data_IF_258577057646
#
_entry.id   IF_258577057646
#
_cell.length_a   1.000
_cell.length_b   1.000
_cell.length_c   1.000
_cell.angle_alpha   90.00
_cell.angle_beta   90.00
_cell.angle_gamma   90.00
#
_symmetry.space_group_name_H-M   'P 1'
#
loop_
_entity.id
_entity.type
_entity.pdbx_description
1 polymer ?
#
# COMPACT_ATOMS: atom_id res chain seq x y z
N UNK A 1 -19.31 31.17 8.50
CA UNK A 1 -19.55 29.86 7.29
C UNK A 1 -19.81 28.57 8.20
N UNK A 2 -21.27 27.82 7.58
CA UNK A 2 -20.87 26.57 8.14
C UNK A 2 -19.85 25.11 7.27
N UNK A 3 -19.53 25.11 8.68
CA UNK A 3 -18.22 24.06 8.12
C UNK A 3 -18.13 22.93 7.17
N UNK A 4 -17.22 22.79 5.79
CA UNK A 4 -17.40 21.40 4.83
C UNK A 4 -18.01 20.10 5.32
N UNK A 5 -18.84 19.45 5.45
CA UNK A 5 -19.21 18.02 5.95
C UNK A 5 -18.65 17.00 4.92
N UNK A 6 -17.83 16.49 5.04
CA UNK A 6 -16.70 15.24 4.92
C UNK A 6 -17.30 13.94 5.64
N UNK A 7 -17.61 13.06 4.13
CA UNK A 7 -17.77 11.80 4.53
C UNK A 7 -16.43 10.71 4.22
N UNK A 8 -16.18 9.78 4.75
CA UNK A 8 -15.01 8.81 4.28
C UNK A 8 -15.59 7.56 4.59
N UNK A 9 -15.64 7.05 3.34
CA UNK A 9 -16.33 5.36 3.83
C UNK A 9 -15.29 4.80 3.78
N UNK A 10 -15.18 3.75 4.57
CA UNK A 10 -14.39 2.44 4.72
C UNK A 10 -15.02 1.60 5.11
N UNK A 11 -14.59 0.44 4.98
CA UNK A 11 -15.51 -1.06 4.95
C UNK A 11 -15.44 -1.25 6.62
N UNK A 12 -13.96 -1.28 7.54
CA UNK A 12 -13.51 -1.30 8.92
C UNK A 12 -12.31 -0.63 9.15
N UNK A 13 -12.37 0.10 9.80
CA UNK A 13 -11.31 0.14 11.29
C UNK A 13 -10.28 -0.66 11.34
N UNK A 14 -9.99 -1.77 11.37
CA UNK A 14 -9.54 -2.76 12.07
C UNK A 14 -8.64 -3.22 10.54
N UNK A 15 -7.61 -4.08 11.16
CA UNK A 15 -6.40 -5.00 10.69
C UNK A 15 -6.09 -4.15 8.90
N UNK A 16 -4.52 -4.09 8.05
CA UNK A 16 -4.44 -3.41 7.13
C UNK A 16 -4.58 -2.47 7.04
N UNK A 17 -3.34 -1.82 6.53
CA UNK A 17 -3.25 -0.58 5.35
C UNK A 17 -4.03 0.64 5.11
N UNK A 18 -5.21 0.07 4.78
CA UNK A 18 -6.18 1.09 4.55
C UNK A 18 -7.27 1.66 5.55
N UNK A 19 -7.27 0.93 6.31
CA UNK A 19 -8.32 1.65 7.70
C UNK A 19 -7.37 1.92 8.43
N UNK A 20 -5.81 1.62 8.84
CA UNK A 20 -5.14 2.85 8.98
C UNK A 20 -5.33 4.44 8.53
N UNK A 21 -4.34 4.09 7.39
CA UNK A 21 -4.76 5.34 6.85
C UNK A 21 -6.23 6.20 6.64
N UNK A 22 -7.23 5.50 6.65
CA UNK A 22 -8.33 5.92 6.91
C UNK A 22 -8.95 6.56 8.33
N UNK A 23 -8.19 5.99 9.41
CA UNK A 23 -7.92 6.47 10.89
C UNK A 23 -6.93 7.75 10.76
N UNK A 24 -5.66 7.54 9.97
CA UNK A 24 -4.89 9.10 10.09
C UNK A 24 -5.48 10.30 9.50
N UNK A 25 -6.01 10.06 8.53
CA UNK A 25 -6.58 10.83 7.54
C UNK A 25 -7.82 11.83 8.25
N UNK A 26 -8.43 11.31 8.52
CA UNK A 26 -9.71 11.93 9.56
C UNK A 26 -9.10 11.95 11.14
N UNK A 27 -8.21 11.65 11.52
CA UNK A 27 -7.61 12.71 12.60
C UNK A 27 -6.65 13.45 12.05
N UNK A 28 -5.88 13.64 11.04
CA UNK A 28 -5.15 14.38 11.04
C UNK A 28 -5.99 16.00 10.48
N UNK A 29 -6.90 15.75 9.51
CA UNK A 29 -7.95 16.79 9.60
C UNK A 29 -9.20 17.10 10.67
N UNK A 30 -9.63 16.35 11.23
CA UNK A 30 -9.99 16.62 12.65
C UNK A 30 -9.47 18.12 13.26
N UNK A 31 -7.83 17.58 13.41
CA UNK A 31 -6.61 18.41 14.27
C UNK A 31 -6.99 20.05 13.86
N UNK A 32 -7.23 20.29 12.10
CA UNK A 32 -7.88 21.77 11.57
C UNK A 32 -8.92 22.18 11.74
N UNK A 33 -9.42 21.61 12.26
CA UNK A 33 -11.47 22.24 12.87
C UNK A 33 -11.71 22.69 12.03
N UNK A 34 -11.92 22.79 10.48
CA UNK A 34 -12.28 23.49 9.22
C UNK A 34 -13.06 22.85 9.05
N UNK A 35 -13.74 20.82 9.13
CA UNK A 35 -14.54 20.17 8.53
C UNK A 35 -15.75 19.72 9.59
N UNK A 36 -16.54 19.15 8.97
CA UNK A 36 -17.38 18.31 9.88
C UNK A 36 -17.40 17.16 9.33
N UNK A 37 -16.39 16.41 10.42
CA UNK A 37 -16.21 14.78 9.96
C UNK A 37 -17.25 13.80 9.97
N UNK A 38 -17.18 12.86 9.58
CA UNK A 38 -18.05 11.57 9.64
C UNK A 38 -17.32 10.14 8.54
N UNK A 39 -17.53 9.28 9.55
CA UNK A 39 -16.62 7.96 9.25
C UNK A 39 -17.97 7.13 9.26
N UNK A 40 -17.88 6.47 8.07
CA UNK A 40 -19.12 5.67 7.34
C UNK A 40 -17.80 4.10 7.43
N UNK A 41 -18.73 3.34 8.35
CA UNK A 41 -18.18 2.12 8.47
C UNK A 41 -19.33 0.77 8.33
N UNK A 42 -18.91 -0.42 7.38
CA UNK A 42 -19.83 -1.71 7.76
C UNK A 42 -19.31 -2.27 9.23
N UNK A 43 -20.22 -2.55 9.90
CA UNK A 43 -20.78 -2.82 11.43
C UNK A 43 -20.63 -4.47 10.70
N UNK A 44 -19.74 -5.01 11.75
CA UNK A 44 -19.76 -6.55 11.11
C UNK A 44 -19.43 -7.32 12.67
N UNK A 45 -20.33 -6.73 13.80
CA UNK A 45 -19.89 -6.75 15.12
C UNK A 45 -18.72 -7.10 15.94
N UNK A 46 -17.30 -6.71 15.45
CA UNK A 46 -15.88 -6.31 15.91
C UNK A 46 -16.08 -6.01 17.31
N UNK A 47 -14.79 -6.66 17.87
CA UNK A 47 -14.38 -5.81 19.27
C UNK A 47 -13.87 -4.16 18.81
N UNK A 48 -14.42 -3.06 19.30
CA UNK A 48 -14.24 -1.65 18.88
C UNK A 48 -12.50 -1.62 19.90
N UNK A 49 -12.10 -2.30 20.68
CA UNK A 49 -10.64 -2.59 20.90
C UNK A 49 -9.55 -3.12 19.95
N UNK A 50 -9.73 -3.91 18.86
CA UNK A 50 -9.35 -3.92 18.14
C UNK A 50 -9.32 -2.93 16.42
N UNK A 51 -10.24 -1.94 16.73
CA UNK A 51 -9.84 -0.69 15.74
C UNK A 51 -8.59 0.39 15.68
N UNK A 52 -8.07 1.16 14.47
CA UNK A 52 -7.19 2.10 14.86
C UNK A 52 -8.15 3.41 15.58
N UNK A 53 -7.49 3.93 16.41
CA UNK A 53 -7.77 5.33 17.20
C UNK A 53 -8.83 6.28 16.07
N UNK A 54 -10.13 6.27 16.51
CA UNK A 54 -10.79 7.84 16.05
C UNK A 54 -10.93 8.82 16.73
N UNK A 55 -10.54 9.89 16.88
CA UNK A 55 -11.09 11.28 17.21
C UNK A 55 -12.68 11.24 17.91
N UNK A 56 -13.15 11.26 19.34
CA UNK A 56 -14.62 10.94 19.55
C UNK A 56 -15.36 12.10 18.97
N UNK A 57 -15.04 12.91 18.80
CA UNK A 57 -15.85 14.40 17.73
C UNK A 57 -16.07 14.27 16.63
N UNK A 58 -15.68 13.03 16.19
CA UNK A 58 -15.64 12.33 14.52
C UNK A 58 -16.67 11.53 14.28
N UNK A 59 -18.15 11.81 13.59
CA UNK A 59 -19.36 10.91 13.69
C UNK A 59 -19.65 9.89 13.11
N UNK A 60 -19.58 9.03 13.61
CA UNK A 60 -19.40 7.41 13.08
C UNK A 60 -20.76 6.96 12.88
N UNK A 61 -20.83 6.25 11.77
CA UNK A 61 -22.04 6.00 11.47
C UNK A 61 -22.07 5.10 10.52
N UNK A 62 -22.90 3.51 11.32
CA UNK A 62 -22.47 1.93 11.31
C UNK A 62 -23.41 1.41 10.08
N UNK A 63 -23.11 0.75 8.85
CA UNK A 63 -23.85 0.43 7.40
C UNK A 63 -23.92 -0.44 8.16
N UNK A 64 -25.35 -1.41 8.27
CA UNK A 64 -25.62 -2.79 8.55
C UNK A 64 -26.27 -3.23 7.07
N UNK A 65 -25.86 -4.22 6.07
CA UNK A 65 -26.64 -4.81 5.10
C UNK A 65 -26.73 -4.21 4.09
N UNK A 66 -27.06 -4.46 3.13
CA UNK A 66 -26.93 -3.52 1.22
C UNK A 66 -26.24 -2.45 1.43
N UNK A 67 -24.34 -2.31 1.47
CA UNK A 67 -24.13 -1.08 1.99
C UNK A 67 -24.07 0.24 1.03
N UNK A 68 -24.13 -0.02 -0.09
CA UNK A 68 -24.55 0.67 -0.77
C UNK A 68 -25.23 1.81 -0.84
N UNK A 69 -26.89 1.13 -0.78
CA UNK A 69 -27.78 1.90 -0.81
C UNK A 69 -28.22 2.53 0.53
N UNK A 70 -27.83 1.63 1.56
CA UNK A 70 -27.66 2.83 2.96
C UNK A 70 -26.80 3.57 3.22
N UNK A 71 -25.42 3.76 2.82
CA UNK A 71 -24.29 4.77 2.46
C UNK A 71 -24.99 6.09 1.97
N UNK A 72 -25.40 5.55 1.10
CA UNK A 72 -26.09 6.79 0.00
C UNK A 72 -27.22 7.53 0.57
N UNK A 73 -27.86 6.88 1.18
CA UNK A 73 -29.07 7.21 2.54
C UNK A 73 -28.66 8.23 3.37
N UNK A 74 -27.34 7.20 4.50
CA UNK A 74 -26.92 7.79 5.32
C UNK A 74 -26.46 9.50 5.09
N UNK A 75 -25.16 8.95 3.50
CA UNK A 75 -24.94 10.43 3.43
C UNK A 75 -25.83 11.92 2.98
N UNK A 76 -26.98 11.24 2.11
CA UNK A 76 -27.60 12.02 1.86
C UNK A 76 -28.67 12.75 3.33
N UNK A 77 -28.97 12.01 4.36
CA UNK A 77 -29.51 12.49 5.75
C UNK A 77 -28.58 13.45 6.42
N UNK A 78 -27.09 13.08 6.22
CA UNK A 78 -26.05 14.04 6.66
C UNK A 78 -25.88 14.80 5.92
N UNK A 79 -26.33 15.38 4.92
CA UNK A 79 -26.18 16.52 4.41
C UNK A 79 -24.62 15.96 3.48
N UNK A 80 -24.11 15.23 3.62
CA UNK A 80 -22.26 15.45 3.43
C UNK A 80 -22.21 15.58 1.97
N UNK A 81 -20.99 17.07 1.64
CA UNK A 81 -20.82 17.54 0.82
C UNK A 81 -19.74 17.01 -0.11
N UNK A 82 -18.84 16.33 0.48
CA UNK A 82 -17.74 15.59 0.07
C UNK A 82 -17.61 14.04 0.86
N UNK A 83 -17.90 13.19 -0.38
CA UNK A 83 -17.58 11.49 -0.28
C UNK A 83 -16.36 11.04 -0.57
N UNK A 84 -15.50 10.94 0.91
CA UNK A 84 -14.00 9.93 -0.15
C UNK A 84 -14.21 8.79 0.46
N UNK A 85 -14.00 8.27 -0.61
CA UNK A 85 -14.43 6.52 -0.61
C UNK A 85 -13.31 5.64 -1.15
N UNK A 86 -12.51 4.64 -0.62
CA UNK A 86 -11.64 3.98 -0.51
C UNK A 86 -11.92 2.35 -1.23
N UNK A 87 -12.65 1.82 -1.58
CA UNK A 87 -13.10 0.32 -2.14
C UNK A 87 -12.35 0.35 -3.81
N UNK A 88 -11.77 -1.13 -3.37
CA UNK A 88 -11.23 -1.51 -5.21
C UNK A 88 -12.49 -2.31 -5.93
N UNK A 89 -13.69 -2.28 -5.34
CA UNK A 89 -14.84 -3.01 -6.10
C UNK A 89 -15.52 -1.80 -7.14
N UNK A 90 -15.18 -2.45 -8.47
CA UNK A 90 -15.19 -1.33 -9.72
C UNK A 90 -17.17 -0.92 -9.65
N UNK A 91 -17.93 -2.16 -9.08
CA UNK A 91 -19.49 -1.85 -9.41
C UNK A 91 -19.73 -0.72 -8.28
N UNK A 92 -18.96 -0.84 -6.86
CA UNK A 92 -19.47 0.70 -6.14
C UNK A 92 -18.27 1.65 -6.81
N UNK A 93 -17.29 1.29 -7.18
CA UNK A 93 -16.69 2.91 -7.88
C UNK A 93 -17.95 3.63 -8.84
N UNK A 94 -18.37 2.80 -9.63
CA UNK A 94 -19.13 3.47 -10.80
C UNK A 94 -20.55 4.03 -9.90
N UNK A 95 -21.14 3.28 -8.89
CA UNK A 95 -22.20 3.48 -8.24
C UNK A 95 -21.96 4.77 -7.82
N UNK A 96 -21.06 5.24 -6.54
CA UNK A 96 -20.24 6.16 -6.08
C UNK A 96 -20.06 7.65 -6.81
N UNK A 97 -19.25 7.25 -7.86
CA UNK A 97 -18.61 8.12 -8.75
C UNK A 97 -20.16 8.97 -9.28
N UNK A 98 -21.40 8.09 -9.63
CA UNK A 98 -22.22 8.63 -10.54
C UNK A 98 -23.10 9.53 -9.85
N UNK A 99 -22.83 9.61 -8.42
CA UNK A 99 -23.41 10.25 -7.76
C UNK A 99 -23.70 11.69 -7.93
N UNK A 100 -24.84 12.41 -8.09
CA UNK A 100 -25.06 13.66 -9.27
C UNK A 100 -24.51 14.90 -8.05
N UNK A 101 -25.34 14.16 -6.51
CA UNK A 101 -26.13 15.31 -5.55
C UNK A 101 -24.41 15.63 -4.66
N UNK A 102 -24.11 14.60 -4.90
CA UNK A 102 -22.34 14.59 -4.09
C UNK A 102 -21.32 14.45 -4.73
N UNK A 103 -20.17 15.65 -4.09
CA UNK A 103 -18.98 15.17 -4.74
C UNK A 103 -17.90 14.07 -3.77
N UNK A 104 -17.43 13.26 -5.25
CA UNK A 104 -17.09 11.86 -4.33
C UNK A 104 -15.30 12.08 -5.15
N UNK A 105 -14.74 11.44 -4.06
CA UNK A 105 -13.37 11.65 -4.47
C UNK A 105 -13.22 10.19 -4.64
N UNK A 106 -12.19 9.42 -5.39
CA UNK A 106 -11.72 7.95 -5.10
C UNK A 106 -10.77 8.00 -4.83
N UNK A 107 -10.20 7.45 -3.93
CA UNK A 107 -9.17 7.04 -3.03
C UNK A 107 -8.50 5.76 -3.42
N UNK A 108 -7.44 5.57 -4.19
CA UNK A 108 -7.00 4.01 -4.77
C UNK A 108 -5.75 3.34 -3.61
N UNK A 109 -5.94 2.70 -3.06
CA UNK A 109 -5.21 1.65 -1.72
C UNK A 109 -4.60 0.60 -2.82
N UNK A 110 -5.59 0.23 -3.78
CA UNK A 110 -5.17 -1.13 -4.58
C UNK A 110 -3.96 -0.69 -5.58
N UNK A 111 -2.61 -1.33 -5.63
CA UNK A 111 -1.92 -1.81 -6.57
C UNK A 111 -2.60 -1.34 -7.73
N UNK A 112 -1.94 -0.86 -9.01
CA UNK A 112 -2.28 -0.59 -10.66
C UNK A 112 -1.72 -2.39 -10.90
N UNK A 113 -0.64 -2.86 -10.52
CA UNK A 113 0.26 -3.55 -10.77
C UNK A 113 -0.37 -4.63 -10.38
N UNK A 114 -1.20 -5.03 -9.25
CA UNK A 114 -2.06 -6.17 -9.15
C UNK A 114 -3.16 -6.25 -9.92
N UNK A 115 -3.89 -5.35 -10.70
CA UNK A 115 -4.89 -5.55 -11.78
C UNK A 115 -4.34 -5.94 -13.22
N UNK A 116 -3.38 -5.89 -13.36
CA UNK A 116 -2.21 -5.62 -14.33
C UNK A 116 -2.31 -7.64 -14.56
N UNK A 117 -1.84 -8.07 -13.20
CA UNK A 117 -1.85 -9.59 -12.74
C UNK A 117 -3.44 -10.23 -13.03
N UNK A 118 -3.87 -9.91 -13.30
CA UNK A 118 -5.59 -10.51 -13.33
C UNK A 118 -6.24 -10.38 -14.51
N UNK A 119 -7.05 -11.47 -14.76
CA UNK A 119 -7.93 -11.67 -15.86
C UNK A 119 -8.18 -9.72 -16.79
N UNK A 120 -8.18 -10.24 -18.32
CA UNK A 120 -8.63 -9.44 -18.89
C UNK A 120 -10.33 -8.19 -18.59
N UNK A 121 -11.09 -9.20 -18.11
CA UNK A 121 -12.39 -8.87 -17.67
C UNK A 121 -12.01 -7.83 -16.56
N UNK A 122 -11.48 -8.31 -15.33
CA UNK A 122 -11.01 -7.75 -13.96
C UNK A 122 -11.01 -6.43 -14.64
N UNK A 123 -9.85 -6.25 -15.80
CA UNK A 123 -8.88 -4.90 -16.02
C UNK A 123 -9.99 -3.85 -16.50
N UNK A 124 -10.82 -4.81 -18.17
CA UNK A 124 -11.88 -3.89 -18.18
C UNK A 124 -12.67 -2.95 -16.79
N UNK A 125 -13.54 -3.88 -16.03
CA UNK A 125 -14.39 -3.39 -15.28
C UNK A 125 -13.63 -2.20 -14.55
N UNK A 126 -12.27 -2.48 -14.01
CA UNK A 126 -11.80 -1.24 -13.25
C UNK A 126 -11.63 -0.13 -14.38
N UNK A 127 -11.15 -0.51 -15.48
CA UNK A 127 -11.29 0.81 -16.93
C UNK A 127 -12.23 1.33 -16.60
N UNK A 128 -13.38 0.67 -16.90
CA UNK A 128 -15.05 1.49 -16.56
C UNK A 128 -15.33 2.15 -15.25
N UNK A 129 -15.06 1.66 -14.38
CA UNK A 129 -14.92 2.33 -12.76
C UNK A 129 -14.14 3.77 -12.48
N UNK A 130 -12.85 3.76 -13.46
CA UNK A 130 -12.12 4.74 -13.41
C UNK A 130 -12.57 6.37 -14.36
N UNK A 131 -13.29 5.55 -15.09
CA UNK A 131 -13.45 6.45 -16.43
C UNK A 131 -15.01 7.23 -15.25
N UNK A 132 -15.75 6.61 -14.41
CA UNK A 132 -16.96 7.40 -13.85
C UNK A 132 -16.36 8.12 -12.56
N UNK A 133 -15.09 8.03 -12.44
CA UNK A 133 -14.66 8.69 -11.49
C UNK A 133 -14.01 9.99 -11.82
N UNK A 134 -14.40 11.21 -11.64
CA UNK A 134 -14.03 12.67 -11.05
C UNK A 134 -12.97 13.02 -10.72
N UNK A 135 -12.61 12.76 -9.36
CA UNK A 135 -11.50 12.73 -8.72
C UNK A 135 -11.22 11.78 -7.99
N UNK A 136 -9.76 11.06 -8.47
CA UNK A 136 -9.13 10.21 -8.27
C UNK A 136 -7.44 10.80 -7.29
N UNK A 137 -7.55 10.16 -6.81
CA UNK A 137 -6.34 10.07 -5.61
C UNK A 137 -5.59 8.39 -5.81
N UNK A 138 -4.44 8.63 -6.23
CA UNK A 138 -3.29 7.56 -6.24
C UNK A 138 -2.06 7.43 -5.76
N UNK A 139 -1.74 6.20 -5.27
CA UNK A 139 -0.26 6.36 -4.50
C UNK A 139 1.11 6.02 -5.19
N UNK A 140 0.84 5.71 -6.23
CA UNK A 140 1.86 5.40 -7.46
C UNK A 140 1.83 6.27 -8.52
N UNK A 141 2.95 7.03 -8.67
CA UNK A 141 3.12 8.53 -9.58
C UNK A 141 3.48 7.59 -11.25
N UNK A 142 3.97 6.25 -11.76
CA UNK A 142 3.62 5.46 -12.57
C UNK A 142 2.07 5.14 -13.14
N UNK A 143 1.13 4.64 -12.18
CA UNK A 143 -0.27 4.85 -12.49
C UNK A 143 -0.77 6.09 -12.80
N UNK A 144 -0.62 7.41 -12.42
CA UNK A 144 -1.03 8.46 -12.60
C UNK A 144 -1.10 9.03 -13.85
N UNK A 145 0.44 8.47 -14.65
CA UNK A 145 1.21 8.84 -15.92
C UNK A 145 0.51 7.93 -16.86
N UNK A 146 0.22 6.21 -16.39
CA UNK A 146 -0.21 5.44 -17.36
C UNK A 146 -2.01 5.98 -17.33
N UNK A 147 -2.95 6.38 -16.31
CA UNK A 147 -3.87 6.66 -16.89
C UNK A 147 -4.24 7.98 -17.34
N UNK A 148 -3.15 8.64 -16.93
CA UNK A 148 -3.02 9.94 -17.95
C UNK A 148 -2.81 9.80 -19.28
N UNK A 149 -2.00 8.82 -20.23
CA UNK A 149 -1.81 8.84 -21.44
C UNK A 149 -2.24 8.02 -22.04
N UNK A 150 -2.61 7.22 -21.47
CA UNK A 150 -3.58 5.58 -21.67
C UNK A 150 -5.36 6.00 -21.84
N UNK A 151 -5.30 6.54 -20.59
CA UNK A 151 -7.26 6.95 -20.65
C UNK A 151 -7.62 8.30 -20.74
N UNK A 152 -6.21 9.26 -20.56
CA UNK A 152 -7.03 10.69 -20.72
C UNK A 152 -7.74 11.15 -19.59
N UNK A 153 -7.52 10.33 -18.37
CA UNK A 153 -7.91 10.44 -16.81
C UNK A 153 -6.56 11.31 -15.94
N UNK A 154 -7.32 12.21 -15.56
CA UNK A 154 -6.72 12.98 -14.36
C UNK A 154 -6.69 12.29 -13.24
N UNK A 155 -5.36 12.07 -12.37
CA UNK A 155 -5.60 11.68 -11.18
C UNK A 155 -4.16 12.63 -9.93
N UNK A 156 -4.73 12.75 -8.81
CA UNK A 156 -3.74 13.22 -8.11
C UNK A 156 -2.43 12.15 -7.39
N UNK A 157 -1.49 12.26 -7.13
CA UNK A 157 -0.64 11.28 -6.52
C UNK A 157 -0.49 11.74 -4.87
N UNK A 158 -0.57 11.31 -3.99
CA UNK A 158 -0.65 11.15 -3.05
C UNK A 158 0.13 10.26 -1.76
N UNK A 159 0.75 10.39 -1.32
CA UNK A 159 1.42 9.67 -0.40
C UNK A 159 0.22 9.46 0.81
N UNK A 160 0.80 7.96 1.65
CA UNK A 160 -0.01 7.41 2.95
C UNK A 160 0.93 8.65 4.25
N UNK A 161 0.18 9.06 4.95
CA UNK A 161 0.11 9.48 5.87
C UNK A 161 1.46 8.34 6.67
N UNK A 162 2.54 9.00 7.56
CA UNK A 162 3.50 7.92 8.16
C UNK A 162 3.05 8.14 9.79
N UNK A 163 2.89 6.85 10.63
CA UNK A 163 2.32 6.86 11.67
C UNK A 163 3.22 7.39 12.73
N UNK A 164 4.64 7.34 12.25
CA UNK A 164 5.43 7.50 13.43
C UNK A 164 6.72 9.15 13.19
N UNK A 165 6.14 9.75 14.51
CA UNK A 165 7.43 10.51 14.59
C UNK A 165 8.87 10.15 14.26
N UNK A 166 9.60 10.65 13.38
CA UNK A 166 11.38 10.13 13.13
C UNK A 166 11.98 10.62 13.96
N UNK A 167 11.61 11.98 14.76
CA UNK A 167 12.63 12.10 15.80
C UNK A 167 12.66 11.66 16.99
N UNK A 168 11.31 10.97 17.31
CA UNK A 168 11.11 10.07 18.27
C UNK A 168 11.14 8.85 18.40
N UNK A 169 11.50 8.35 17.40
CA UNK A 169 11.63 6.51 17.47
C UNK A 169 13.01 6.14 17.47
N UNK A 170 13.34 5.90 18.60
CA UNK A 170 14.56 4.96 18.82
C UNK A 170 15.15 3.92 17.54
N UNK A 171 16.16 4.13 16.80
CA UNK A 171 17.00 2.91 16.10
C UNK A 171 16.73 1.48 16.69
N UNK A 172 16.59 0.61 15.89
CA UNK A 172 16.93 -1.03 16.15
C UNK A 172 18.31 -1.11 16.45
N UNK A 173 18.45 -1.81 17.38
CA UNK A 173 19.60 -2.22 17.79
C UNK A 173 20.17 -3.53 16.41
N UNK A 174 20.89 -2.78 15.67
CA UNK A 174 20.68 -4.12 14.53
C UNK A 174 22.29 -4.93 14.48
N UNK A 175 23.00 -5.24 16.32
CA UNK A 175 23.58 -6.34 16.15
C UNK A 175 23.25 -7.41 16.31
N UNK A 176 21.88 -7.70 16.95
CA UNK A 176 20.85 -9.10 16.77
C UNK A 176 20.56 -9.83 14.96
N UNK A 177 20.98 -10.77 14.66
CA UNK A 177 21.29 -11.54 13.29
C UNK A 177 20.03 -12.04 13.08
N UNK A 178 18.82 -10.75 13.99
CA UNK A 178 17.45 -11.92 13.53
C UNK A 178 16.80 -11.14 12.44
N UNK A 179 15.94 -11.58 11.88
CA UNK A 179 14.64 -10.99 10.48
C UNK A 179 13.67 -11.15 10.97
N UNK A 180 12.56 -10.52 10.29
CA UNK A 180 11.31 -9.85 10.27
C UNK A 180 10.68 -10.11 9.09
N UNK A 181 9.40 -10.76 9.30
CA UNK A 181 8.51 -10.16 7.92
C UNK A 181 7.21 -10.37 8.39
N UNK A 182 6.41 -9.21 8.14
CA UNK A 182 5.35 -9.07 8.72
C UNK A 182 3.79 -8.73 7.52
N UNK A 183 2.63 -9.00 7.95
CA UNK A 183 1.19 -9.00 6.90
C UNK A 183 1.04 -10.10 7.17
N UNK A 184 -0.42 -10.40 6.33
CA UNK A 184 -1.11 -11.09 5.90
C UNK A 184 0.08 -12.38 5.31
N UNK A 185 -0.12 -13.79 6.20
CA UNK A 185 0.57 -14.60 5.06
C UNK A 185 0.11 -15.29 4.55
N UNK A 186 -0.52 -14.22 3.03
CA UNK A 186 -1.11 -14.83 1.68
C UNK A 186 -0.18 -15.43 1.06
N UNK A 187 0.20 -16.68 0.77
CA UNK A 187 1.00 -16.73 -0.43
C UNK A 187 1.06 -16.76 -1.55
N UNK A 188 -0.08 -16.05 -2.02
CA UNK A 188 -0.30 -15.39 -3.65
C UNK A 188 -0.12 -14.32 -3.53
N UNK A 189 -0.12 -13.40 -2.76
CA UNK A 189 0.67 -12.22 -2.66
C UNK A 189 1.70 -11.25 -1.69
N UNK A 190 1.75 -11.79 -0.45
CA UNK A 190 2.79 -11.98 0.11
C UNK A 190 3.89 -12.38 0.18
N UNK A 191 3.99 -13.59 -0.24
CA UNK A 191 5.03 -14.68 -0.73
C UNK A 191 6.09 -15.62 0.78
N UNK A 192 5.50 -15.40 1.91
CA UNK A 192 6.13 -15.67 3.09
C UNK A 192 7.08 -16.76 2.98
N UNK A 193 6.50 -17.78 1.97
CA UNK A 193 7.14 -19.04 2.10
C UNK A 193 8.67 -18.86 1.38
N UNK A 194 8.71 -17.84 0.48
CA UNK A 194 9.89 -18.02 0.09
C UNK A 194 10.69 -17.06 1.08
N UNK A 195 10.76 -16.47 2.19
CA UNK A 195 11.72 -16.14 3.32
C UNK A 195 11.62 -17.28 3.75
N UNK A 196 11.04 -17.90 3.96
CA UNK A 196 10.94 -19.25 5.24
C UNK A 196 11.99 -19.89 4.26
N UNK A 197 11.52 -20.40 3.15
CA UNK A 197 13.27 -21.64 2.33
C UNK A 197 14.15 -20.54 1.91
N UNK A 198 14.60 -19.32 2.41
CA UNK A 198 15.66 -18.78 2.47
C UNK A 198 16.30 -18.98 3.83
N UNK A 199 15.52 -19.23 4.78
CA UNK A 199 16.28 -19.69 6.21
C UNK A 199 16.95 -21.23 6.30
N UNK A 200 16.50 -21.93 5.07
CA UNK A 200 17.53 -22.79 5.31
C UNK A 200 18.72 -22.88 5.07
N UNK A 201 19.20 -22.01 3.80
CA UNK A 201 20.77 -21.44 3.69
C UNK A 201 20.76 -20.17 4.79
N UNK A 202 20.41 -19.19 5.00
CA UNK A 202 20.60 -18.34 6.05
C UNK A 202 21.35 -19.04 7.33
N UNK A 203 20.65 -20.15 7.57
CA UNK A 203 21.34 -20.80 8.91
C UNK A 203 22.06 -21.85 8.90
N UNK A 204 22.65 -21.99 7.58
CA UNK A 204 23.96 -22.98 7.42
C UNK A 204 25.09 -21.56 7.09
N UNK A 205 24.82 -20.54 6.88
CA UNK A 205 25.94 -19.53 7.23
C UNK A 205 25.51 -18.54 8.78
N UNK A 206 24.69 -18.65 9.18
CA UNK A 206 24.13 -17.87 10.30
C UNK A 206 23.33 -18.93 11.29
N UNK A 207 24.13 -19.77 12.07
CA UNK A 207 22.83 -20.64 13.08
C UNK A 207 22.51 -20.32 13.76
N UNK A 208 22.65 -19.40 14.60
CA UNK A 208 21.91 -18.22 15.30
C UNK A 208 20.60 -17.36 14.56
N UNK A 209 20.46 -17.46 13.28
CA UNK A 209 19.68 -16.19 13.22
C UNK A 209 18.48 -17.20 13.44
N UNK A 210 17.57 -16.28 13.75
CA UNK A 210 15.98 -16.45 13.95
C UNK A 210 15.22 -15.44 12.90
N UNK A 211 13.71 -15.72 12.23
CA UNK A 211 13.32 -15.38 11.57
C UNK A 211 11.95 -14.84 12.29
N UNK A 212 11.19 -13.74 12.75
CA UNK A 212 9.77 -13.57 13.52
C UNK A 212 9.13 -13.26 12.39
N UNK A 213 7.92 -13.97 12.46
CA UNK A 213 6.87 -13.81 11.67
C UNK A 213 5.49 -13.25 12.06
N UNK A 214 4.83 -12.09 11.90
CA UNK A 214 3.78 -11.30 12.48
C UNK A 214 2.50 -11.57 11.61
N UNK A 215 1.83 -12.10 11.53
CA UNK A 215 0.84 -13.01 10.83
C UNK A 215 -0.36 -13.19 11.23
N UNK A 216 -1.39 -12.58 11.01
CA UNK A 216 -2.63 -13.44 11.32
C UNK A 216 -2.79 -15.00 11.17
N UNK A 217 -3.66 -15.74 12.22
CA UNK A 217 -3.78 -17.12 12.49
C UNK A 217 -4.18 -17.77 11.07
N UNK A 218 -5.30 -17.09 10.40
CA UNK A 218 -6.05 -17.80 9.55
C UNK A 218 -5.19 -18.15 8.23
N UNK A 219 -4.03 -17.67 8.06
CA UNK A 219 -3.58 -18.38 6.89
C UNK A 219 -2.14 -18.81 6.55
N UNK A 220 -2.36 -19.40 7.88
CA UNK A 220 -0.48 -20.18 8.30
C UNK A 220 0.64 -21.21 8.56
N UNK A 221 -1.14 -22.01 8.12
CA UNK A 221 -1.56 -23.69 8.11
C UNK A 221 -0.42 -24.21 6.60
N UNK A 222 -0.06 -23.92 5.53
CA UNK A 222 0.71 -24.34 5.02
C UNK A 222 1.97 -24.03 5.14
N UNK A 223 2.52 -22.67 5.59
CA UNK A 223 3.71 -22.06 6.15
C UNK A 223 3.80 -23.03 6.97
N UNK A 224 3.50 -23.46 8.39
CA UNK A 224 3.89 -24.48 9.55
C UNK A 224 4.48 -26.15 8.74
N UNK A 225 3.78 -26.37 7.79
CA UNK A 225 3.96 -27.85 7.02
C UNK A 225 5.43 -27.36 6.26
N UNK A 226 5.87 -25.86 5.94
CA UNK A 226 6.97 -25.56 5.45
C UNK A 226 8.33 -25.79 6.45
N UNK A 227 7.93 -24.98 7.47
CA UNK A 227 8.49 -25.46 8.42
C UNK A 227 8.97 -26.99 9.17
N UNK A 228 8.41 -27.69 9.26
CA UNK A 228 8.11 -28.53 9.56
C UNK A 228 9.17 -29.42 8.76
N UNK A 229 8.83 -29.51 7.76
CA UNK A 229 9.55 -30.04 6.27
C UNK A 229 11.18 -30.01 6.10
N UNK A 230 11.69 -28.62 6.50
CA UNK A 230 12.67 -28.13 6.69
C UNK A 230 13.26 -28.17 7.85
N UNK A 231 12.70 -28.90 9.07
CA UNK A 231 13.40 -28.57 10.29
C UNK A 231 13.49 -27.40 10.97
N UNK A 232 12.94 -26.27 10.23
CA UNK A 232 13.09 -24.72 11.36
C UNK A 232 12.69 -24.41 12.20
N UNK A 233 11.65 -25.11 12.56
CA UNK A 233 10.83 -24.77 14.08
C UNK A 233 12.06 -24.06 15.15
N UNK A 234 13.10 -24.24 15.40
CA UNK A 234 13.90 -23.12 16.01
C UNK A 234 14.28 -22.23 15.58
N UNK A 235 14.57 -21.99 14.21
CA UNK A 235 14.39 -20.46 13.99
C UNK A 235 13.61 -19.74 13.48
N UNK A 236 12.82 -20.37 12.74
CA UNK A 236 11.63 -19.51 12.12
C UNK A 236 10.01 -19.71 13.66
N UNK A 237 9.86 -18.76 14.02
CA UNK A 237 8.78 -18.49 15.05
C UNK A 237 7.64 -17.24 14.79
N UNK A 238 5.87 -17.96 14.85
CA UNK A 238 4.95 -17.18 14.75
C UNK A 238 4.85 -16.43 15.92
N UNK A 239 4.51 -15.33 15.68
CA UNK A 239 3.84 -14.37 16.89
C UNK A 239 2.37 -14.13 16.85
N UNK A 240 1.55 -14.00 15.50
CA UNK A 240 0.15 -13.94 15.63
C UNK A 240 0.34 -12.16 14.73
N UNK A 241 -0.87 -11.59 15.50
CA UNK A 241 -1.39 -10.55 14.95
C UNK A 241 -0.90 -9.59 16.02
N UNK A 242 -0.30 -8.36 15.81
CA UNK A 242 -0.22 -7.34 17.27
C UNK A 242 -0.10 -6.20 16.41
N UNK A 243 -0.80 -5.48 17.25
CA UNK A 243 -1.12 -3.82 17.02
C UNK A 243 -0.25 -2.84 17.15
N UNK A 244 1.35 -3.67 18.20
CA UNK A 244 2.42 -2.91 18.47
C UNK A 244 3.42 -3.94 18.04
N UNK A 245 3.53 -3.70 16.53
CA UNK A 245 5.03 -4.62 15.76
C UNK A 245 6.71 -4.17 16.25
N UNK A 246 6.27 -2.26 16.85
CA UNK A 246 7.62 -1.71 17.03
C UNK A 246 8.01 -2.61 18.35
N UNK A 247 7.52 -3.63 19.23
CA UNK A 247 8.47 -4.33 20.08
C UNK A 247 9.23 -5.17 19.59
N UNK A 248 8.99 -5.50 17.83
CA UNK A 248 9.72 -6.78 17.58
C UNK A 248 10.56 -6.20 16.62
N UNK A 249 10.81 -4.58 16.38
CA UNK A 249 11.70 -4.02 15.64
C UNK A 249 12.80 -4.14 16.22
N UNK A 250 13.03 -3.51 17.71
CA UNK A 250 13.90 -3.33 18.45
C UNK A 250 15.09 -4.52 18.33
N UNK A 251 14.04 -5.81 17.90
CA UNK A 251 15.60 -7.14 18.11
C UNK A 251 15.75 -7.90 16.81
N UNK A 252 15.66 -6.96 15.86
CA UNK A 252 15.93 -7.45 14.56
C UNK A 252 16.74 -6.59 13.56
N UNK A 253 17.34 -7.24 12.72
CA UNK A 253 18.26 -6.40 11.56
C UNK A 253 17.95 -6.21 10.61
N UNK A 254 17.12 -7.08 10.09
CA UNK A 254 16.75 -7.64 8.45
C UNK A 254 15.32 -7.49 8.35
N UNK A 255 14.61 -6.73 7.08
CA UNK A 255 13.26 -7.21 7.00
C UNK A 255 13.10 -7.80 6.03
N UNK A 256 12.45 -8.97 5.76
CA UNK A 256 12.24 -9.71 3.92
C UNK A 256 10.81 -9.07 3.79
N UNK A 257 10.47 -8.49 2.50
CA UNK A 257 9.42 -8.23 2.23
C UNK A 257 8.80 -8.92 0.74
N UNK A 258 8.69 -9.75 0.63
CA UNK A 258 9.07 -11.02 -0.60
C UNK A 258 7.34 -10.43 -1.56
N UNK A 259 6.60 -9.70 -1.38
CA UNK A 259 5.36 -9.40 -1.45
C UNK A 259 5.08 -8.98 -3.79
N UNK A 260 4.47 -9.46 -3.94
CA UNK A 260 4.32 -9.24 -5.65
C UNK A 260 3.59 -8.04 -5.88
N UNK A 261 3.07 -7.30 -4.96
CA UNK A 261 2.09 -6.00 -5.31
C UNK A 261 1.97 -5.26 -4.05
N UNK A 262 2.12 -3.98 -3.98
CA UNK A 262 1.73 -3.09 -3.46
C UNK A 262 1.40 -1.82 -3.41
N UNK A 263 0.92 -1.25 -2.70
CA UNK A 263 0.46 0.35 -3.46
C UNK A 263 1.76 1.19 -2.58
N UNK A 264 2.01 1.36 -2.03
CA UNK A 264 2.90 2.44 -1.04
C UNK A 264 3.77 1.58 0.02
N UNK A 265 3.10 0.35 0.39
CA UNK A 265 4.00 -0.27 1.38
C UNK A 265 4.60 -0.08 3.06
N UNK A 266 3.01 -0.02 3.65
CA UNK A 266 3.03 0.91 5.03
C UNK A 266 4.51 -0.27 5.95
N UNK A 267 4.33 -1.22 5.95
CA UNK A 267 5.37 -2.14 6.42
C UNK A 267 6.54 -1.49 6.12
N UNK A 268 6.87 -1.33 5.00
CA UNK A 268 8.86 -0.96 4.53
C UNK A 268 9.03 0.31 5.30
N UNK A 269 7.93 1.37 5.60
CA UNK A 269 8.01 2.67 5.64
C UNK A 269 8.17 1.95 7.51
N UNK A 270 7.27 1.73 7.93
CA UNK A 270 7.56 1.19 9.29
C UNK A 270 9.00 0.89 9.88
N UNK A 271 9.42 -0.38 9.11
CA UNK A 271 11.08 -0.92 9.50
C UNK A 271 11.90 0.14 9.10
N UNK A 272 11.51 0.92 7.93
CA UNK A 272 12.79 1.72 7.67
C UNK A 272 12.88 3.37 8.83
N UNK A 273 11.48 3.48 9.42
CA UNK A 273 11.48 4.38 10.62
C UNK A 273 12.34 3.85 11.90
N UNK A 274 12.59 2.89 11.88
CA UNK A 274 13.45 1.88 13.05
C UNK A 274 14.78 1.67 12.57
N UNK A 275 15.13 1.91 10.98
CA UNK A 275 16.64 1.41 10.50
C UNK A 275 16.85 0.40 10.25
N UNK A 276 15.62 -0.46 9.95
CA UNK A 276 15.99 -2.08 9.56
C UNK A 276 16.31 -1.56 7.67
N UNK A 277 17.54 -2.38 7.50
CA UNK A 277 17.01 -2.93 5.92
C UNK A 277 16.13 -3.87 5.67
N UNK A 278 16.12 -3.41 4.21
CA UNK A 278 15.02 -4.34 3.71
C UNK A 278 15.21 -5.10 2.11
N UNK A 279 15.14 -6.49 2.11
CA UNK A 279 14.57 -6.78 0.72
C UNK A 279 13.10 -7.17 0.21
N UNK A 280 13.39 -6.86 -1.06
CA UNK A 280 12.04 -6.28 -1.73
C UNK A 280 12.20 -7.26 -2.88
N UNK A 281 10.84 -7.47 -3.65
CA UNK A 281 10.81 -8.11 -4.56
C UNK A 281 10.54 -7.41 -6.08
N UNK A 282 11.21 -6.99 -6.66
CA UNK A 282 10.38 -6.01 -7.50
C UNK A 282 9.41 -4.63 -7.47
N UNK A 283 9.76 -4.55 -6.43
CA UNK A 283 8.59 -3.13 -5.90
C UNK A 283 9.28 -1.54 -6.29
N UNK A 284 10.39 -1.50 -7.35
CA UNK A 284 10.85 -0.07 -7.92
C UNK A 284 9.79 1.07 -7.85
N UNK A 285 8.93 0.49 -8.12
CA UNK A 285 7.35 1.64 -8.62
C UNK A 285 6.64 2.15 -7.46
N UNK A 286 6.97 1.77 -5.98
CA UNK A 286 6.09 2.48 -5.01
C UNK A 286 6.96 3.50 -4.74
N UNK A 287 6.70 4.65 -4.12
CA UNK A 287 7.69 5.94 -3.99
C UNK A 287 8.50 5.57 -2.55
N UNK A 288 7.85 4.42 -1.55
CA UNK A 288 8.93 3.83 -0.41
C UNK A 288 9.94 3.37 -0.59
N UNK A 289 10.53 2.55 -1.30
CA UNK A 289 11.01 1.56 -2.22
C UNK A 289 12.95 2.45 -1.84
N UNK A 290 12.78 3.57 -2.33
CA UNK A 290 14.47 4.32 -2.24
C UNK A 290 14.83 4.03 -1.11
N UNK A 291 16.02 3.85 -0.77
CA UNK A 291 16.86 3.98 0.68
C UNK A 291 16.92 2.58 1.35
N UNK A 292 17.84 2.12 1.79
CA UNK A 292 17.58 0.95 2.30
C UNK A 292 16.80 -0.02 2.20
N UNK A 293 17.45 -0.54 0.75
CA UNK A 293 16.37 -1.88 0.52
C UNK A 293 16.92 -2.32 -0.61
N UNK A 294 17.22 -2.94 -0.76
CA UNK A 294 17.93 -4.13 -2.03
C UNK A 294 16.34 -5.00 -2.64
N UNK A 295 16.40 -4.17 -3.97
CA UNK A 295 15.50 -5.13 -4.38
C UNK A 295 15.85 -5.94 -5.78
N UNK A 296 15.33 -6.90 -5.46
CA UNK A 296 15.94 -8.50 -6.11
C UNK A 296 15.22 -8.53 -7.51
N UNK A 297 14.97 -8.60 -8.43
CA UNK A 297 14.16 -9.11 -9.65
C UNK A 297 14.13 -10.49 -10.05
N UNK A 298 14.60 -11.54 -9.31
CA UNK A 298 13.80 -12.72 -9.21
C UNK A 298 13.19 -13.24 -8.17
N UNK A 299 12.68 -14.51 -8.15
CA UNK A 299 12.22 -15.07 -6.71
C UNK A 299 13.28 -16.34 -6.51
N UNK A 300 14.36 -16.42 -6.78
CA UNK A 300 15.61 -17.26 -5.97
C UNK A 300 15.36 -17.10 -4.57
N UNK A 301 15.42 -18.02 -4.36
CA UNK A 301 15.33 -18.27 -2.90
C UNK A 301 16.46 -17.87 -2.36
N UNK A 302 17.76 -18.61 -3.12
CA UNK A 302 19.25 -18.47 -2.66
C UNK A 302 19.54 -17.57 -3.47
N UNK A 303 19.15 -16.37 -3.86
CA UNK A 303 19.44 -14.82 -4.06
C UNK A 303 18.59 -14.21 -2.98
N UNK A 304 17.38 -14.12 -2.48
CA UNK A 304 17.02 -13.63 -0.84
C UNK A 304 18.02 -14.12 0.35
N UNK A 305 18.57 -15.33 -0.06
CA UNK A 305 19.58 -15.72 1.43
C UNK A 305 20.83 -15.33 0.95
N UNK A 306 21.18 -15.25 0.03
CA UNK A 306 22.90 -14.63 -0.84
C UNK A 306 22.64 -13.03 0.31
N UNK A 307 22.01 -12.35 0.10
CA UNK A 307 21.70 -11.07 0.52
C UNK A 307 21.24 -10.36 1.52
N UNK A 308 20.18 -11.69 2.46
CA UNK A 308 20.18 -11.46 3.68
C UNK A 308 21.63 -12.07 4.48
N UNK A 309 22.26 -13.03 3.98
CA UNK A 309 23.76 -13.19 4.25
C UNK A 309 24.74 -12.04 4.67
N UNK A 310 24.50 -11.41 3.12
CA UNK A 310 25.69 -10.21 2.95
C UNK A 310 25.37 -9.27 4.03
N UNK A 311 24.31 -8.84 4.03
CA UNK A 311 23.61 -7.64 5.05
C UNK A 311 23.59 -8.04 6.61
N UNK A 312 23.48 -9.21 6.85
CA UNK A 312 23.27 -9.91 8.52
C UNK A 312 24.77 -10.35 8.71
N UNK A 313 25.67 -10.42 7.97
CA UNK A 313 27.00 -10.58 8.00
C UNK A 313 27.94 -9.35 8.18
N UNK A 314 27.82 -8.18 7.77
CA UNK A 314 28.14 -7.11 7.67
C UNK A 314 27.66 -6.07 8.69
N UNK A 315 28.42 -5.42 9.41
CA UNK A 315 27.59 -4.61 10.47
C UNK A 315 27.66 -3.43 10.10
N UNK A 316 28.64 -3.24 9.06
CA UNK A 316 28.80 -1.87 8.88
C UNK A 316 27.86 -1.61 7.61
N UNK A 317 27.80 -2.41 6.76
CA UNK A 317 27.14 -2.51 5.61
C UNK A 317 25.47 -1.93 6.09
N UNK A 318 25.10 -3.14 6.90
CA UNK A 318 23.81 -3.26 7.52
C UNK A 318 23.14 -2.06 8.21
N UNK A 319 24.00 -1.09 8.70
CA UNK A 319 24.24 0.06 8.99
C UNK A 319 24.02 1.17 8.22
N UNK A 320 24.75 1.55 7.41
CA UNK A 320 24.70 2.53 6.01
C UNK A 320 23.50 2.21 5.63
N UNK A 321 22.86 0.54 4.97
CA UNK A 321 21.70 0.55 4.82
C UNK A 321 20.70 0.91 6.23
N UNK A 322 20.49 0.57 6.91
CA UNK A 322 19.62 1.07 8.02
C UNK A 322 19.54 2.46 7.81
N UNK A 323 20.50 3.29 7.84
CA UNK A 323 20.28 4.78 8.07
C UNK A 323 20.12 5.76 6.91
N UNK A 324 20.56 4.97 5.71
CA UNK A 324 19.88 5.24 4.22
C UNK A 324 18.32 5.41 4.67
N UNK A 325 17.42 3.77 4.61
CA UNK A 325 16.46 3.57 4.88
C UNK A 325 15.73 4.49 5.81
N UNK A 326 15.64 5.09 7.09
CA UNK A 326 15.40 6.36 7.72
C UNK A 326 15.27 7.61 7.20
N UNK A 327 17.05 7.96 6.48
CA UNK A 327 16.81 9.45 6.18
C UNK A 327 15.62 9.28 4.59
N UNK A 328 15.97 8.66 3.53
CA UNK A 328 14.84 8.17 2.86
C UNK A 328 13.68 8.78 3.04
N UNK A 329 12.82 8.46 4.29
CA UNK A 329 11.49 9.35 5.26
C UNK A 329 11.24 10.29 4.92
N UNK A 330 12.28 11.18 5.19
CA UNK A 330 12.31 12.66 5.52
C UNK A 330 11.38 13.24 4.67
N UNK A 331 11.40 12.65 3.01
CA UNK A 331 10.94 13.32 2.12
C UNK A 331 9.41 13.14 1.99
N UNK A 332 8.33 12.21 3.24
CA UNK A 332 7.21 12.01 3.66
C UNK A 332 7.06 12.87 4.61
N UNK A 333 6.36 13.73 4.47
CA UNK A 333 5.91 15.11 5.50
C UNK A 333 4.07 15.25 5.76
N UNK A 334 4.01 14.66 6.56
CA UNK A 334 2.60 15.04 7.16
C UNK A 334 2.13 16.12 7.30
N UNK A 335 2.57 17.14 7.80
CA UNK A 335 1.82 18.12 7.71
C UNK A 335 1.75 18.61 5.99
N UNK A 336 2.76 18.87 5.07
CA UNK A 336 2.41 19.08 3.85
C UNK A 336 1.77 18.05 3.26
N UNK A 337 1.51 16.59 3.23
CA UNK A 337 0.75 15.74 2.64
C UNK A 337 -1.01 16.30 3.54
N UNK A 338 -0.85 16.93 4.05
CA UNK A 338 -2.27 17.16 5.08
C UNK A 338 -2.76 18.50 4.79
N UNK A 339 -1.94 19.39 3.96
CA UNK A 339 -2.51 20.62 3.56
C UNK A 339 -2.75 20.40 2.19
N UNK A 340 -2.12 19.63 1.51
CA UNK A 340 -2.57 19.13 -0.21
C UNK A 340 -3.69 18.15 -0.26
N UNK A 341 -4.23 17.32 0.96
CA UNK A 341 -5.66 17.23 1.20
C UNK A 341 -6.68 17.99 1.39
N UNK A 342 -6.77 19.12 2.36
CA UNK A 342 -6.90 19.90 2.75
C UNK A 342 -7.61 21.13 1.53
N UNK A 343 -6.36 21.05 0.32
CA UNK A 343 -6.59 22.11 -0.89
C UNK A 343 -7.56 21.42 -1.74
N UNK A 344 -6.41 19.74 -1.95
CA UNK A 344 -7.80 18.99 -2.62
C UNK A 344 -9.68 19.24 -2.27
N UNK A 345 -9.86 18.74 -1.03
CA UNK A 345 -10.83 18.85 -0.79
C UNK A 345 -11.82 20.28 -0.82
N UNK A 346 -11.18 21.30 -0.23
CA UNK A 346 -11.78 22.94 -0.89
C UNK A 346 -11.46 23.00 -2.45
N UNK A 347 -11.07 22.35 -3.47
CA UNK A 347 -11.03 22.70 -4.68
C UNK A 347 -12.16 21.64 -4.95
N UNK A 348 -12.26 20.75 -5.01
CA UNK A 348 -13.70 20.05 -5.21
C UNK A 348 -14.80 20.12 -4.71
N UNK A 349 -14.64 20.81 -3.22
CA UNK A 349 -15.61 22.05 -2.93
C UNK A 349 -16.82 22.65 -3.50
N UNK A 350 -15.58 23.90 -3.50
CA UNK A 350 -15.93 25.32 -4.80
C UNK A 350 -15.57 24.94 -5.73
N UNK A 351 -15.31 23.90 -6.68
CA UNK A 351 -15.25 23.41 -8.39
C UNK A 351 -14.11 24.72 -8.63
N UNK A 352 -13.26 24.97 -8.03
CA UNK A 352 -12.28 25.57 -8.68
C UNK A 352 -10.82 24.93 -9.47
N UNK A 353 -9.97 26.06 -10.29
CA UNK A 353 -8.65 25.30 -10.48
C UNK A 353 -7.57 24.65 -9.82
N UNK A 354 -7.95 24.57 -9.06
CA UNK A 354 -6.95 24.03 -7.78
C UNK A 354 -6.25 22.65 -8.21
N UNK A 355 -7.30 21.47 -8.31
CA UNK A 355 -7.37 20.70 -8.95
C UNK A 355 -6.24 20.23 -9.55
N UNK A 356 -6.69 21.08 -10.95
CA UNK A 356 -5.45 21.44 -11.81
C UNK A 356 -3.93 21.32 -11.67
N UNK A 357 -4.14 22.52 -10.65
CA UNK A 357 -2.62 23.22 -9.99
C UNK A 357 -1.86 22.09 -9.23
N UNK A 358 -2.79 21.38 -8.30
CA UNK A 358 -2.30 20.27 -7.73
C UNK A 358 -1.92 19.20 -8.80
N UNK A 359 -1.97 18.80 -9.83
CA UNK A 359 -1.89 17.68 -10.71
C UNK A 359 -0.07 18.40 -11.74
N UNK A 360 -0.29 19.45 -11.98
CA UNK A 360 0.75 20.00 -12.32
C UNK A 360 2.08 20.05 -11.62
N UNK A 361 1.94 20.15 -10.37
CA UNK A 361 2.90 19.87 -8.61
C UNK A 361 3.34 18.82 -8.77
N UNK A 362 2.52 17.60 -9.33
CA UNK A 362 2.92 16.56 -9.11
C UNK A 362 4.16 15.74 -9.89
N UNK A 363 5.58 15.61 -9.22
CA UNK A 363 6.57 15.16 -9.68
C UNK A 363 5.85 14.18 -11.11
N UNK A 364 5.95 14.15 -12.46
CA UNK A 364 6.36 13.50 -13.16
C UNK A 364 7.59 12.55 -13.33
N UNK A 365 7.41 10.74 -13.23
CA UNK A 365 7.63 9.92 -13.52
C UNK A 365 8.86 10.27 -14.64
N UNK A 366 9.83 10.51 -15.28
CA UNK A 366 10.69 10.45 -16.50
C UNK A 366 10.49 9.13 -17.05
N UNK A 367 10.54 9.12 -18.27
CA UNK A 367 10.02 8.44 -19.61
C UNK A 367 10.94 6.63 -19.40
N UNK A 368 12.21 7.33 -19.47
CA UNK A 368 13.17 6.44 -19.20
C UNK A 368 13.43 5.76 -17.53
N UNK A 369 12.49 6.49 -16.65
CA UNK A 369 12.72 5.67 -15.25
C UNK A 369 10.91 4.50 -15.38
N UNK A 370 10.19 5.18 -15.66
CA UNK A 370 8.90 4.84 -16.39
C UNK A 370 9.33 3.10 -17.28
N UNK A 371 9.83 3.10 -17.88
CA UNK A 371 10.13 2.50 -19.17
C UNK A 371 11.38 1.18 -18.51
N UNK A 372 12.45 1.45 -17.90
CA UNK A 372 13.16 0.59 -16.68
C UNK A 372 12.10 -0.22 -15.82
N UNK A 373 11.49 0.17 -15.03
CA UNK A 373 10.71 -0.26 -13.96
C UNK A 373 9.35 -1.18 -14.97
N UNK A 374 9.18 -0.87 -15.81
CA UNK A 374 7.91 -1.75 -17.14
C UNK A 374 8.74 -3.09 -17.07
N UNK A 375 10.04 -2.57 -17.49
CA UNK A 375 11.09 -3.85 -18.38
C UNK A 375 10.96 -4.59 -17.10
N UNK A 376 11.65 -4.28 -15.61
CA UNK A 376 11.83 -4.85 -15.08
C UNK A 376 10.41 -5.94 -14.43
N UNK A 377 9.28 -5.18 -14.27
CA UNK A 377 8.02 -6.03 -14.25
C UNK A 377 7.80 -7.00 -15.01
N UNK A 378 7.91 -6.50 -16.53
CA UNK A 378 7.74 -7.91 -17.56
C UNK A 378 8.47 -9.11 -17.42
N UNK A 379 9.88 -8.54 -16.59
CA UNK A 379 10.86 -9.57 -16.66
C UNK A 379 10.40 -10.59 -15.40
N UNK A 380 9.97 -9.78 -14.85
CA UNK A 380 9.49 -10.54 -13.40
C UNK A 380 8.45 -11.33 -13.98
N UNK A 381 7.55 -11.28 -14.54
CA UNK A 381 5.93 -11.92 -15.05
C UNK A 381 6.12 -13.07 -15.76
N UNK A 382 7.52 -12.92 -16.86
CA UNK A 382 7.54 -13.91 -17.42
C UNK A 382 8.53 -15.09 -16.85
N UNK A 383 9.25 -14.52 -15.31
CA UNK A 383 10.01 -15.72 -14.90
C UNK A 383 9.19 -16.55 -14.34
N UNK A 384 7.81 -15.90 -13.11
CA UNK A 384 7.11 -16.20 -12.46
C UNK A 384 6.25 -17.56 -13.67
N UNK A 385 6.15 -17.39 -14.60
CA UNK A 385 5.23 -18.51 -15.35
C UNK A 385 3.66 -18.30 -14.90
N UNK A 386 3.53 -17.11 -14.73
CA UNK A 386 2.02 -17.00 -14.61
C UNK A 386 0.67 -17.88 -15.50
N UNK A 387 -0.33 -18.22 -15.24
CA UNK A 387 -1.36 -18.53 -15.83
C UNK A 387 -1.61 -17.09 -17.20
N UNK A 388 -1.52 -16.04 -16.57
CA UNK A 388 -1.96 -14.97 -16.85
C UNK A 388 -0.83 -13.89 -17.66
N UNK A 389 0.08 -14.82 -17.69
CA UNK A 389 1.56 -13.85 -17.91
C UNK A 389 1.54 -13.19 -19.48
N UNK A 390 0.79 -14.02 -20.63
CA UNK A 390 0.70 -13.33 -21.68
C UNK A 390 -0.25 -11.63 -21.66
N UNK A 391 -1.42 -12.01 -20.93
CA UNK A 391 -2.44 -11.26 -20.83
C UNK A 391 -2.12 -10.06 -20.35
N UNK A 392 -0.83 -10.06 -19.09
CA UNK A 392 -0.42 -9.24 -18.64
C UNK A 392 0.78 -8.49 -18.98
N UNK A 393 1.55 -9.52 -19.89
CA UNK A 393 2.53 -8.60 -20.74
C UNK A 393 2.22 -8.04 -22.05
N UNK A 394 0.35 -8.72 -22.46
CA UNK A 394 -0.09 -7.40 -23.25
C UNK A 394 -0.37 -6.05 -22.74
N UNK A 395 -0.91 -6.33 -21.84
CA UNK A 395 -1.29 -5.21 -20.93
C UNK A 395 -0.59 -4.32 -20.50
N UNK A 396 0.90 -4.90 -19.93
CA UNK A 396 1.88 -3.99 -19.56
C UNK A 396 2.87 -3.46 -21.14
N UNK A 397 2.28 -4.05 -22.19
CA UNK A 397 2.87 -3.60 -23.07
C UNK A 397 2.11 -2.26 -24.25
N UNK A 398 0.73 -2.20 -23.85
CA UNK A 398 0.10 -1.28 -23.68
C UNK A 398 0.30 0.11 -23.00
N UNK A 399 0.91 -0.28 -21.80
CA UNK A 399 1.98 0.82 -21.11
C UNK A 399 3.03 1.57 -22.38
N UNK A 400 4.00 0.53 -22.66
CA UNK A 400 4.54 1.42 -23.16
C UNK A 400 4.77 2.46 -23.79
N UNK A 401 5.64 3.84 -23.95
CA UNK A 401 5.40 4.73 -25.12
C UNK A 401 5.97 4.30 -26.30
N UNK A 402 5.63 3.15 -26.62
CA UNK A 402 5.44 2.51 -28.33
C UNK A 402 4.10 3.33 -28.82
N UNK A 403 3.84 3.86 -29.91
CA UNK A 403 3.29 4.73 -30.86
C UNK A 403 1.71 3.78 -30.75
N UNK A 404 0.51 4.49 -30.61
CA UNK A 404 -0.89 4.63 -31.67
C UNK A 404 -1.17 3.32 -32.04
N UNK A 405 -0.94 2.35 -30.66
CA UNK A 405 -1.68 0.80 -31.70
C UNK A 405 -3.03 0.69 -30.72
N UNK A 406 -4.16 1.50 -31.07
CA UNK A 406 -5.60 1.07 -31.17
C UNK A 406 -5.95 0.53 -29.63
N UNK A 407 -6.25 1.20 -28.15
CA UNK A 407 -6.84 0.55 -27.45
C UNK A 407 -8.58 0.18 -28.00
N UNK A 408 -9.08 0.68 -29.06
CA UNK A 408 -10.13 0.91 -29.99
C UNK A 408 -10.33 -0.89 -30.32
N UNK A 409 -9.26 -1.22 -30.44
CA UNK A 409 -9.86 -2.83 -31.45
C UNK A 409 -9.82 -4.08 -29.92
N UNK A 410 -9.94 -3.29 -28.91
CA UNK A 410 -9.90 -4.71 -27.38
C UNK A 410 -11.18 -3.74 -26.86
N UNK A 411 -12.18 -3.00 -26.71
CA UNK A 411 -13.32 -3.36 -26.34
C UNK A 411 -14.71 -3.31 -26.98
#
# INVERSE_FOLDING_TARGET
MNKIRVGVFSYYLRNGGRARITSLLLNYLYKINIFNLYLFTRDLGFDKESEYFIENNIVRISIKNSIIKKLIKEVRKKKIDILIFQNSNSKEIRILSNLTDIKTIFYQHQSFFYWLYNNYAYFKSIYEAYHSAKYIVSLIHLENDYIFRKWGLESIFMNNFISYNLKRVIPSDLSYKNIIMIGRADNRLKRFNLGIYAMEYIIQAIPECEMKILSEADHVGGLLEIIDVLNLKNNVKFYGYTSTPEIFFKKVSLHIFPSISESFGLVLCETKVYSLPNIILGLDYISIYKGGTINIYDDRVETIASEAIKILGDDKYRKILGESGRKSLQIFDNELLLEKWIKLILSVHFGNSYYQKLREEDKKISENEAKKILENQINLLKMRNSIYTNVTIKNINNFTYMDNIEIQNYF
#
